data_IF_706752894276
#
_entry.id   IF_706752894276
#
_cell.length_a   1.000
_cell.length_b   1.000
_cell.length_c   1.000
_cell.angle_alpha   90.00
_cell.angle_beta   90.00
_cell.angle_gamma   90.00
#
_symmetry.space_group_name_H-M   'P 1'
#
loop_
_entity.id
_entity.type
_entity.pdbx_description
1 polymer ?
#
# COMPACT_ATOMS: atom_id res chain seq x y z
N UNK A 1 9.32 -13.42 19.39
CA UNK A 1 8.99 -13.97 18.05
C UNK A 1 6.91 -14.15 18.51
N UNK A 2 6.66 -13.90 19.47
CA UNK A 2 5.11 -13.15 19.51
C UNK A 2 4.71 -11.52 18.69
N UNK A 3 5.52 -11.08 19.27
CA UNK A 3 5.52 -9.83 18.71
C UNK A 3 5.74 -9.48 17.55
N UNK A 4 6.53 -10.22 16.53
CA UNK A 4 6.29 -10.25 15.03
C UNK A 4 5.27 -10.84 14.54
N UNK A 5 4.68 -12.14 15.00
CA UNK A 5 3.59 -12.55 14.52
C UNK A 5 2.51 -11.98 14.71
N UNK A 6 2.37 -10.75 15.70
CA UNK A 6 1.10 -10.16 15.80
C UNK A 6 1.29 -9.16 14.87
N UNK A 7 2.41 -8.53 14.32
CA UNK A 7 2.34 -7.48 14.00
C UNK A 7 2.43 -7.92 12.22
N UNK A 8 2.71 -9.05 12.13
CA UNK A 8 2.32 -10.00 10.43
C UNK A 8 0.10 -9.84 10.17
N UNK A 9 0.35 -10.49 11.32
CA UNK A 9 -1.33 -11.14 11.05
C UNK A 9 -2.22 -9.19 11.29
N UNK A 10 -1.71 -8.43 12.14
CA UNK A 10 -2.18 -7.37 12.52
C UNK A 10 -1.98 -6.65 11.55
N UNK A 11 -1.06 -6.41 10.73
CA UNK A 11 -1.03 -5.55 9.21
C UNK A 11 -1.67 -6.42 7.99
N UNK A 12 -1.92 -7.76 7.83
CA UNK A 12 -2.21 -8.33 6.45
C UNK A 12 -3.93 -7.92 6.68
N UNK A 13 -4.64 -8.34 7.48
CA UNK A 13 -5.86 -8.76 7.81
C UNK A 13 -6.36 -7.31 8.93
N UNK A 14 -6.03 -7.55 10.39
CA UNK A 14 -6.92 -6.67 10.86
C UNK A 14 -6.26 -5.06 10.86
N UNK A 15 -5.60 -4.60 10.51
CA UNK A 15 -4.96 -3.39 10.57
C UNK A 15 -4.94 -3.06 8.90
N UNK A 16 -5.58 -3.68 7.95
CA UNK A 16 -4.95 -3.64 6.79
C UNK A 16 -5.58 -1.96 6.85
N UNK A 17 -4.22 -1.49 5.62
CA UNK A 17 -3.99 0.29 5.48
C UNK A 17 -4.91 0.43 4.68
N UNK A 18 -5.66 -0.22 3.49
CA UNK A 18 -6.93 0.05 2.70
C UNK A 18 -7.89 -0.30 3.54
N UNK A 19 -8.73 -1.13 3.66
CA UNK A 19 -9.84 -1.27 4.50
C UNK A 19 -10.08 -0.81 5.84
N UNK A 20 -8.95 -0.57 6.74
CA UNK A 20 -9.50 0.12 7.39
C UNK A 20 -9.17 1.93 8.35
N UNK A 21 -7.96 1.79 7.00
CA UNK A 21 -6.84 3.23 7.45
C UNK A 21 -7.65 3.89 5.86
N UNK A 22 -8.23 3.55 5.25
CA UNK A 22 -8.39 4.25 3.55
C UNK A 22 -7.50 4.64 3.21
N UNK A 23 -6.24 4.38 3.58
CA UNK A 23 -4.70 4.99 2.95
C UNK A 23 -4.25 3.90 1.47
N UNK A 24 -4.20 4.74 0.67
CA UNK A 24 -3.79 4.35 -0.48
C UNK A 24 -4.87 3.59 -1.65
N UNK A 25 -6.29 4.18 -1.21
CA UNK A 25 -7.11 4.58 -2.28
C UNK A 25 -7.25 4.67 -3.68
N UNK A 26 -6.14 5.71 -4.40
CA UNK A 26 -5.70 5.91 -5.37
C UNK A 26 -5.63 5.03 -6.35
N UNK A 27 -4.21 4.05 -5.67
CA UNK A 27 -3.74 2.73 -6.78
C UNK A 27 -5.18 1.63 -6.55
N UNK A 28 -5.79 1.52 -5.55
CA UNK A 28 -6.60 0.66 -5.04
C UNK A 28 -8.14 1.12 -6.21
N UNK A 29 -8.58 1.96 -6.28
CA UNK A 29 -9.79 2.50 -7.38
C UNK A 29 -9.44 2.30 -8.74
N UNK A 30 -7.56 2.82 -9.20
CA UNK A 30 -7.18 3.01 -10.56
C UNK A 30 -6.59 1.71 -11.24
N UNK A 31 -6.28 0.94 -10.38
CA UNK A 31 -5.57 0.07 -11.10
C UNK A 31 -5.97 -1.60 -10.94
N UNK A 32 -7.47 -1.59 -9.93
CA UNK A 32 -8.74 -2.83 -9.84
C UNK A 32 -9.37 -3.03 -10.95
N UNK A 33 -8.89 -3.18 -12.29
CA UNK A 33 -9.76 -2.92 -13.38
C UNK A 33 -9.72 -4.70 -13.95
N UNK A 34 -8.33 -5.27 -14.07
CA UNK A 34 -7.80 -6.50 -14.29
C UNK A 34 -7.19 -6.79 -13.01
N UNK A 35 -7.56 -8.25 -12.58
CA UNK A 35 -6.29 -9.01 -11.89
C UNK A 35 -5.02 -8.91 -11.74
N UNK A 36 -5.16 -9.03 -13.34
CA UNK A 36 -3.29 -9.08 -13.73
C UNK A 36 -2.58 -7.94 -13.33
N UNK A 37 -3.14 -6.70 -13.86
CA UNK A 37 -2.66 -5.42 -13.10
C UNK A 37 -2.78 -5.32 -11.54
N UNK A 38 -3.59 -5.90 -10.96
CA UNK A 38 -3.72 -5.45 -9.20
C UNK A 38 -2.37 -6.39 -8.80
N UNK A 39 -2.29 -7.78 -9.42
CA UNK A 39 -1.22 -8.14 -8.31
C UNK A 39 0.37 -8.18 -9.19
N UNK A 40 0.10 -7.37 -10.41
CA UNK A 40 1.76 -6.45 -11.17
C UNK A 40 1.74 -5.80 -9.82
N UNK A 41 0.82 -4.39 -9.66
CA UNK A 41 0.73 -3.26 -8.48
C UNK A 41 1.21 -3.63 -7.26
N UNK A 42 0.57 -4.78 -6.82
CA UNK A 42 0.46 -5.27 -5.50
C UNK A 42 2.24 -5.87 -5.38
N UNK A 43 2.51 -6.13 -6.13
CA UNK A 43 4.38 -7.02 -6.62
C UNK A 43 5.11 -5.51 -6.28
N UNK A 44 4.97 -4.65 -6.91
CA UNK A 44 5.58 -3.42 -6.91
C UNK A 44 5.42 -2.95 -5.80
N UNK A 45 4.57 -2.31 -5.22
CA UNK A 45 4.28 -1.96 -3.70
C UNK A 45 4.50 -2.73 -2.71
N UNK A 46 4.91 -3.72 -2.77
CA UNK A 46 5.58 -4.83 -2.07
C UNK A 46 7.00 -4.34 -1.72
N UNK A 47 7.41 -4.14 -2.45
CA UNK A 47 8.96 -3.83 -3.28
C UNK A 47 8.95 -2.82 -2.55
N UNK A 48 8.80 -1.85 -3.16
CA UNK A 48 8.81 0.03 -2.55
C UNK A 48 8.78 0.32 -0.84
N UNK A 49 7.43 -0.88 -0.39
CA UNK A 49 7.44 -0.70 0.98
C UNK A 49 8.51 -1.46 1.99
N UNK A 50 9.00 -2.60 1.13
CA UNK A 50 9.68 -3.00 2.11
C UNK A 50 11.65 -2.16 2.13
N UNK A 51 11.47 -1.34 0.77
CA UNK A 51 12.66 -0.27 0.63
C UNK A 51 12.54 0.37 1.76
N UNK A 52 11.15 1.70 1.44
CA UNK A 52 10.91 2.47 2.34
C UNK A 52 10.60 2.75 3.45
N UNK A 53 10.27 1.42 3.98
CA UNK A 53 10.44 0.83 5.79
C UNK A 53 11.99 1.10 5.63
N UNK A 54 13.01 0.69 5.36
CA UNK A 54 14.38 0.36 5.65
C UNK A 54 15.28 1.90 5.86
N UNK A 55 14.26 2.91 4.56
CA UNK A 55 15.57 4.01 4.28
C UNK A 55 15.16 4.84 5.04
N UNK A 56 13.54 4.85 5.49
CA UNK A 56 12.70 5.60 6.15
C UNK A 56 13.40 5.45 7.95
N UNK A 57 13.40 4.61 8.27
CA UNK A 57 14.19 3.95 9.63
C UNK A 57 15.38 4.80 10.07
N UNK A 58 16.15 4.55 8.50
CA UNK A 58 17.98 5.20 9.09
C UNK A 58 17.62 6.48 8.83
N UNK A 59 16.85 7.42 8.01
CA UNK A 59 16.47 8.53 7.79
C UNK A 59 15.86 9.33 9.59
N UNK A 60 14.62 8.59 9.92
CA UNK A 60 14.60 8.91 11.79
C UNK A 60 15.72 8.51 12.56
N UNK A 61 16.33 7.61 12.53
CA UNK A 61 17.10 7.38 13.47
C UNK A 61 18.80 8.19 13.48
N UNK A 62 19.47 8.80 12.41
CA UNK A 62 20.59 9.09 12.52
C UNK A 62 20.16 10.45 11.64
N UNK A 63 19.02 11.23 11.36
CA UNK A 63 18.93 12.68 10.78
C UNK A 63 17.75 13.09 11.42
N UNK A 64 16.74 12.63 11.88
CA UNK A 64 15.55 13.13 12.72
C UNK A 64 15.90 13.59 14.40
N UNK A 65 16.24 12.34 14.73
CA UNK A 65 16.25 12.20 16.12
C UNK A 65 17.40 13.10 16.67
N UNK A 66 18.64 13.05 16.32
CA UNK A 66 19.75 13.58 16.75
C UNK A 66 19.58 15.37 16.67
N UNK A 67 18.69 15.77 15.24
CA UNK A 67 18.41 16.96 15.23
C UNK A 67 17.29 17.69 15.84
N UNK A 68 16.45 16.75 16.22
CA UNK A 68 15.34 17.07 17.05
C UNK A 68 14.47 17.94 16.07
N UNK A 69 14.45 17.22 14.59
CA UNK A 69 13.58 17.92 13.28
C UNK A 69 12.45 16.81 13.01
N UNK A 70 11.89 16.51 14.20
CA UNK A 70 10.73 16.01 14.50
C UNK A 70 9.28 16.57 13.55
N UNK A 71 9.30 17.41 13.29
CA UNK A 71 8.10 18.22 12.70
C UNK A 71 8.14 18.11 11.12
N UNK A 72 9.70 18.08 11.05
CA UNK A 72 9.83 17.85 9.21
C UNK A 72 10.02 16.40 9.21
N UNK A 73 9.37 15.60 10.21
CA UNK A 73 9.71 14.01 9.66
C UNK A 73 8.92 13.69 7.80
N UNK A 74 7.14 14.03 7.72
CA UNK A 74 6.90 13.83 6.99
C UNK A 74 7.10 14.41 5.87
N UNK A 75 7.78 15.63 5.74
CA UNK A 75 8.29 16.35 4.26
C UNK A 75 9.70 15.49 4.02
N UNK A 76 10.46 14.88 4.60
CA UNK A 76 11.48 14.30 4.80
C UNK A 76 11.29 12.66 4.48
N UNK A 77 10.39 12.06 5.07
CA UNK A 77 9.78 10.58 4.24
C UNK A 77 9.08 11.74 2.84
N UNK A 78 8.29 11.85 2.52
CA UNK A 78 8.08 12.07 1.31
C UNK A 78 9.10 11.99 -0.20
N UNK A 79 9.79 13.15 0.60
CA UNK A 79 11.15 13.35 -0.30
C UNK A 79 12.12 11.64 -0.54
N UNK A 80 12.18 11.15 0.23
CA UNK A 80 12.93 10.03 0.58
C UNK A 80 12.03 8.84 -0.88
N UNK A 81 10.88 8.73 -0.38
CA UNK A 81 9.71 7.83 -1.02
C UNK A 81 9.77 8.26 -2.29
N UNK A 82 9.79 9.50 -2.70
CA UNK A 82 9.64 9.73 -3.80
C UNK A 82 11.01 9.04 -4.72
N UNK A 83 11.74 9.62 -4.20
CA UNK A 83 13.56 9.54 -4.81
C UNK A 83 13.68 7.71 -5.16
N UNK A 84 13.31 7.54 -4.17
CA UNK A 84 13.31 5.40 -3.89
C UNK A 84 12.36 5.35 -5.27
N UNK A 85 11.03 5.53 -5.33
CA UNK A 85 10.23 5.37 -6.89
C UNK A 85 10.97 5.69 -7.53
N UNK A 86 11.55 6.46 -7.90
CA UNK A 86 12.12 7.52 -9.49
C UNK A 86 13.25 6.18 -9.47
N UNK A 87 14.14 5.83 -8.44
CA UNK A 87 15.16 4.71 -8.92
C UNK A 87 14.63 2.83 -9.49
N UNK A 88 13.48 2.88 -8.76
CA UNK A 88 12.47 2.18 -9.07
C UNK A 88 11.94 1.84 -10.37
N UNK A 89 11.14 3.28 -10.71
CA UNK A 89 11.07 3.25 -12.19
C UNK A 89 11.39 3.30 -13.06
N UNK A 90 12.87 3.24 -13.04
CA UNK A 90 14.08 3.94 -13.86
C UNK A 90 14.91 2.42 -14.14
N UNK A 91 14.97 1.66 -13.23
CA UNK A 91 15.30 0.04 -12.78
C UNK A 91 14.59 -0.93 -13.69
N UNK A 92 12.78 -0.82 -13.33
CA UNK A 92 11.41 -1.28 -13.83
C UNK A 92 11.14 -1.24 -15.36
N UNK A 93 11.73 -0.21 -16.40
CA UNK A 93 11.84 0.38 -17.62
C UNK A 93 12.99 -0.75 -18.21
N UNK A 94 14.34 -0.33 -17.77
CA UNK A 94 15.13 -1.50 -18.11
C UNK A 94 14.97 -2.97 -18.17
N UNK A 95 14.51 -3.15 -16.67
CA UNK A 95 14.41 -5.22 -16.63
C UNK A 95 13.57 -6.01 -17.51
N UNK A 96 12.24 -4.96 -17.03
CA UNK A 96 10.78 -5.68 -18.10
C UNK A 96 10.15 -4.49 -18.61
N UNK A 97 10.22 -4.09 -19.98
CA UNK A 97 9.57 -2.96 -20.26
C UNK A 97 8.00 -3.57 -20.76
N UNK A 98 8.20 -4.73 -20.84
CA UNK A 98 6.07 -5.17 -20.73
C UNK A 98 5.74 -5.09 -19.36
N UNK A 99 5.82 -4.76 -18.38
CA UNK A 99 5.32 -4.83 -17.44
C UNK A 99 5.50 -3.36 -17.09
N UNK A 100 6.66 -2.47 -17.38
CA UNK A 100 6.55 -0.96 -17.34
C UNK A 100 5.58 -0.32 -18.33
N UNK A 101 5.30 -1.13 -19.59
CA UNK A 101 3.73 -0.03 -20.26
C UNK A 101 2.39 -0.37 -19.52
N UNK A 102 2.27 -1.93 -19.23
CA UNK A 102 1.19 -1.97 -17.96
C UNK A 102 0.81 -1.63 -17.21
N UNK A 103 2.22 -1.07 -16.54
CA UNK A 103 1.80 -0.19 -15.36
C UNK A 103 2.30 1.52 -15.69
N UNK A 104 2.12 1.76 -16.81
CA UNK A 104 3.28 3.05 -16.75
C UNK A 104 2.45 4.11 -17.11
N UNK A 105 1.31 4.65 -16.97
CA UNK A 105 0.48 5.52 -16.03
C UNK A 105 -0.09 5.38 -14.73
N UNK A 106 0.29 3.78 -14.36
CA UNK A 106 0.22 4.30 -12.80
C UNK A 106 1.30 4.22 -11.87
N UNK A 107 2.31 4.08 -12.39
CA UNK A 107 3.74 4.11 -11.36
C UNK A 107 3.83 5.88 -10.82
N UNK A 108 3.51 6.31 -11.00
CA UNK A 108 3.22 7.85 -10.32
C UNK A 108 2.05 8.00 -9.37
N UNK A 109 1.59 6.48 -9.07
CA UNK A 109 0.56 6.33 -8.54
C UNK A 109 1.30 5.73 -7.02
N UNK A 110 2.19 4.74 -7.07
CA UNK A 110 3.14 4.44 -6.29
C UNK A 110 4.04 5.28 -5.51
N UNK A 111 4.62 6.59 -6.58
CA UNK A 111 5.35 7.24 -5.65
C UNK A 111 4.33 8.18 -4.39
N UNK A 112 2.99 8.50 -5.05
CA UNK A 112 2.22 9.38 -3.74
C UNK A 112 1.33 8.75 -3.17
N UNK A 113 1.54 6.98 -3.24
CA UNK A 113 1.03 6.30 -2.35
C UNK A 113 0.98 6.52 -1.12
N UNK A 114 -0.64 7.26 -0.63
CA UNK A 114 -0.24 7.17 1.14
C UNK A 114 -0.53 6.25 1.81
N UNK A 115 -0.88 4.94 1.29
CA UNK A 115 -0.56 4.04 2.02
C UNK A 115 1.25 3.37 2.45
N UNK A 116 2.16 4.07 1.46
CA UNK A 116 3.80 3.80 1.79
C UNK A 116 4.09 4.93 2.68
N UNK A 117 3.70 6.36 2.75
CA UNK A 117 3.56 7.21 3.70
C UNK A 117 3.29 6.83 5.16
N UNK A 118 2.02 6.42 5.14
CA UNK A 118 1.25 6.16 6.59
C UNK A 118 1.94 5.34 6.85
N UNK A 119 2.52 3.90 6.89
CA UNK A 119 3.61 2.82 7.20
C UNK A 119 4.48 3.24 7.39
N UNK A 120 4.97 4.24 6.91
CA UNK A 120 6.29 5.04 7.54
C UNK A 120 6.33 5.81 8.48
N UNK A 121 4.76 6.28 8.96
CA UNK A 121 4.65 7.53 10.30
C UNK A 121 4.44 6.61 10.86
N UNK A 122 3.56 5.33 10.83
CA UNK A 122 3.36 4.69 12.02
C UNK A 122 4.21 4.14 12.42
N UNK A 123 4.88 3.67 11.81
CA UNK A 123 6.53 2.54 12.23
C UNK A 123 7.52 3.68 13.09
N UNK A 124 7.46 4.91 12.94
CA UNK A 124 8.10 6.18 13.34
C UNK A 124 7.24 6.27 14.75
N UNK A 125 6.39 6.24 15.12
CA UNK A 125 5.24 6.49 16.19
C UNK A 125 5.41 5.41 16.95
N UNK A 126 5.27 3.93 16.63
CA UNK A 126 5.63 2.91 17.20
C UNK A 126 6.90 2.71 18.12
N UNK A 127 7.66 3.40 17.09
CA UNK A 127 9.06 2.97 17.55
C UNK A 127 10.05 1.67 17.21
N UNK A 128 9.36 0.88 16.51
CA UNK A 128 9.72 -0.12 15.74
C UNK A 128 11.31 0.22 15.60
N UNK A 129 12.22 -1.25 16.41
CA UNK A 129 12.82 -1.69 15.66
C UNK A 129 13.50 -1.81 13.96
N UNK A 130 14.71 -2.00 13.67
CA UNK A 130 14.87 -1.84 12.31
C UNK A 130 14.28 -3.20 11.43
N UNK A 131 13.85 -4.28 12.46
CA UNK A 131 13.29 -6.06 11.45
C UNK A 131 11.73 -5.76 11.62
N UNK A 132 11.53 -5.10 12.86
CA UNK A 132 9.89 -4.75 13.07
C UNK A 132 9.69 -3.74 11.68
N UNK A 133 9.91 -2.82 11.94
CA UNK A 133 9.76 -1.71 10.83
C UNK A 133 9.78 -2.15 9.34
N UNK A 134 10.71 -3.01 9.03
CA UNK A 134 10.85 -3.78 7.58
C UNK A 134 9.73 -5.13 7.28
N UNK A 135 9.64 -5.62 8.56
CA UNK A 135 8.41 -6.89 8.69
C UNK A 135 7.12 -6.41 8.41
N UNK A 136 7.12 -5.20 9.11
CA UNK A 136 5.54 -4.29 9.12
C UNK A 136 5.47 -3.77 7.65
N UNK A 137 6.80 -3.08 7.38
CA UNK A 137 6.19 -2.83 5.41
C UNK A 137 5.99 -3.56 4.95
N UNK A 138 6.21 -5.20 4.79
CA UNK A 138 6.09 -5.63 3.91
C UNK A 138 4.37 -6.62 4.33
N UNK A 139 4.47 -6.70 5.50
CA UNK A 139 3.50 -7.40 6.03
C UNK A 139 1.77 -6.62 5.36
N UNK A 140 2.04 -5.46 5.98
CA UNK A 140 1.23 -4.17 5.30
C UNK A 140 1.12 -3.88 3.58
N UNK A 141 2.00 -4.20 3.04
CA UNK A 141 2.08 -4.53 1.63
C UNK A 141 1.34 -5.56 1.06
N UNK A 142 1.39 -7.17 1.89
CA UNK A 142 1.14 -8.01 1.86
C UNK A 142 -0.72 -7.82 1.95
N UNK A 143 -1.04 -7.40 2.65
CA UNK A 143 -2.53 -6.55 3.28
C UNK A 143 -2.98 -5.64 1.90
N UNK A 144 -1.76 -4.79 1.53
CA UNK A 144 -2.80 -3.96 0.50
C UNK A 144 -2.73 -5.14 -0.47
N UNK A 145 -1.95 -5.81 -1.26
CA UNK A 145 -1.99 -6.80 -2.08
C UNK A 145 -3.02 -7.95 -2.43
N UNK A 146 -3.34 -8.25 -1.28
CA UNK A 146 -4.56 -9.39 -1.18
C UNK A 146 -5.69 -8.20 -1.11
N UNK A 147 -6.14 -6.63 -0.65
CA UNK A 147 -6.97 -6.50 -1.05
C UNK A 147 -7.50 -5.64 -2.01
N UNK A 148 -6.09 -5.45 -3.03
CA UNK A 148 -6.83 -4.84 -3.93
C UNK A 148 -6.64 -6.14 -5.28
N UNK A 149 -6.37 -7.27 -5.11
CA UNK A 149 -6.90 -8.52 -5.95
C UNK A 149 -7.81 -9.28 -5.73
N UNK A 150 -8.38 -8.76 -4.47
CA UNK A 150 -10.13 -8.96 -4.16
C UNK A 150 -10.96 -8.12 -4.62
N UNK A 151 -10.58 -6.84 -4.50
CA UNK A 151 -11.46 -5.83 -4.93
C UNK A 151 -11.44 -6.07 -6.68
N UNK A 152 -10.08 -6.51 -7.70
CA UNK A 152 -10.20 -6.50 -8.60
C UNK A 152 -11.16 -7.70 -9.38
N UNK A 153 -11.02 -8.64 -8.58
CA UNK A 153 -11.50 -10.02 -8.42
C UNK A 153 -13.03 -9.94 -8.69
N UNK A 154 -13.46 -8.82 -7.73
CA UNK A 154 -14.87 -8.60 -7.89
C UNK A 154 -15.64 -7.71 -8.61
N UNK A 155 -14.86 -7.09 -8.99
CA UNK A 155 -14.78 -5.87 -10.53
C UNK A 155 -15.06 -6.31 -11.60
N UNK A 156 -14.44 -7.71 -12.07
CA UNK A 156 -14.33 -8.34 -12.81
C UNK A 156 -15.62 -8.95 -13.37
N UNK A 157 -16.15 -9.55 -12.03
CA UNK A 157 -17.74 -10.25 -12.03
C UNK A 157 -18.28 -9.45 -12.04
N UNK A 158 -18.59 -8.19 -11.52
CA UNK A 158 -19.28 -6.66 -11.80
C UNK A 158 -19.80 -6.52 -12.96
N UNK A 159 -18.69 -6.13 -13.66
CA UNK A 159 -18.03 -6.04 -15.12
C UNK A 159 -18.90 -6.80 -15.79
N UNK A 160 -19.47 -7.66 -16.00
CA UNK A 160 -20.56 -8.96 -16.48
C UNK A 160 -21.48 -9.60 -16.05
N UNK A 161 -21.92 -8.33 -14.96
CA UNK A 161 -23.42 -8.31 -14.41
C UNK A 161 -24.21 -7.65 -15.40
N UNK A 162 -25.62 -7.68 -14.84
CA UNK A 162 -26.65 -6.64 -15.59
C UNK A 162 -26.73 -5.40 -14.40
N UNK A 163 -25.91 -4.24 -14.54
CA UNK A 163 -26.07 -3.65 -13.72
C UNK A 163 -26.94 -2.33 -14.03
N UNK A 164 -27.95 -1.52 -13.30
CA UNK A 164 -28.17 -0.14 -13.86
C UNK A 164 -27.40 0.35 -13.74
N UNK A 165 -27.48 1.54 -15.27
CA UNK A 165 -26.42 2.16 -15.54
C UNK A 165 -25.97 3.42 -14.49
N UNK A 166 -26.61 3.94 -13.77
CA UNK A 166 -26.37 4.39 -12.66
C UNK A 166 -25.18 4.36 -11.71
N UNK A 167 -25.32 2.93 -11.48
CA UNK A 167 -24.06 2.06 -10.45
C UNK A 167 -23.32 1.37 -11.61
N UNK A 168 -23.26 1.59 -12.96
CA UNK A 168 -22.37 1.07 -13.53
C UNK A 168 -20.77 1.92 -13.66
N UNK A 169 -19.79 1.54 -13.54
CA UNK A 169 -18.65 1.76 -13.26
C UNK A 169 -17.91 2.61 -12.09
N UNK A 170 -17.37 3.34 -11.93
CA UNK A 170 -16.97 3.89 -10.63
C UNK A 170 -18.24 4.04 -9.51
N UNK A 171 -19.10 4.25 -9.46
CA UNK A 171 -20.20 4.45 -8.44
C UNK A 171 -20.26 2.63 -7.45
N UNK A 172 -20.49 1.77 -8.76
CA UNK A 172 -20.29 0.53 -7.96
C UNK A 172 -19.43 0.32 -7.92
N UNK A 173 -18.15 0.32 -7.94
CA UNK A 173 -16.96 0.26 -7.46
C UNK A 173 -16.72 0.95 -5.85
N UNK A 174 -17.34 1.98 -6.26
CA UNK A 174 -16.66 2.81 -4.48
C UNK A 174 -18.10 1.70 -3.39
N UNK A 175 -19.39 1.74 -3.74
CA UNK A 175 -20.08 0.81 -2.99
C UNK A 175 -19.76 -0.85 -2.67
N UNK A 176 -18.85 -1.11 -3.69
CA UNK A 176 -18.21 -2.50 -3.22
C UNK A 176 -17.19 -2.43 -2.30
N UNK A 177 -16.27 -1.14 -2.63
CA UNK A 177 -14.85 -1.46 -1.52
C UNK A 177 -15.67 -1.06 -0.27
N UNK A 178 -16.47 -0.24 -0.23
CA UNK A 178 -17.63 0.06 1.02
C UNK A 178 -18.33 -0.79 1.83
N UNK A 179 -18.37 -2.01 1.30
CA UNK A 179 -18.88 -3.62 1.68
C UNK A 179 -17.78 -3.88 2.08
N UNK A 180 -16.40 -3.98 1.55
CA UNK A 180 -15.46 -4.57 1.83
C UNK A 180 -14.65 -4.56 2.55
N UNK A 181 -15.13 -3.04 2.93
CA UNK A 181 -14.48 -2.16 4.28
C UNK A 181 -14.93 -2.71 5.41
N UNK A 182 -16.40 -2.35 5.31
CA UNK A 182 -16.97 -3.31 6.06
C UNK A 182 -17.05 -4.77 7.10
N UNK A 183 -16.88 -5.39 5.65
CA UNK A 183 -16.38 -6.82 5.88
C UNK A 183 -14.91 -7.30 6.83
N UNK A 184 -13.90 -6.32 6.47
CA UNK A 184 -12.76 -6.20 6.80
C UNK A 184 -12.87 -6.02 8.63
N UNK A 185 -13.63 -4.96 9.06
CA UNK A 185 -13.96 -4.51 10.11
C UNK A 185 -14.36 -5.97 11.21
N UNK A 186 -15.01 -6.53 10.47
CA UNK A 186 -15.38 -8.13 11.25
C UNK A 186 -14.44 -8.55 12.02
N UNK A 187 -13.27 -8.48 11.57
CA UNK A 187 -11.47 -8.86 11.97
C UNK A 187 -11.40 -8.53 12.80
N UNK A 188 -11.78 -6.78 13.03
CA UNK A 188 -11.35 -5.97 14.20
C UNK A 188 -11.40 -6.45 15.33
N UNK A 189 -10.94 -6.98 16.37
CA UNK A 189 -11.25 -7.56 17.33
C UNK A 189 -10.69 -9.17 17.69
N UNK A 190 -9.80 -9.23 16.90
CA UNK A 190 -9.48 -10.84 16.82
C UNK A 190 -7.97 -10.82 17.65
N UNK A 191 -7.44 -9.38 17.31
CA UNK A 191 -6.26 -8.66 18.30
C UNK A 191 -6.21 -8.40 19.39
#
# INVERSE_FOLDING_TARGET
MSNIMLIVIGGVLVNNYVMSQFLGICPFLGVSKKVETAVGMGMAVTFVMGLAALFTYFIQAYILVPLKLEYMQTIAFILVIAVLVQIVEIALKKISPSLYQALGVYLPLITTNCAVLGMALLNAREGYNLVESVVNGVASALGFTLSIVLFASIRERLASSNMPKWMEGFPGALITAGLMSLAFQGFSGLI
#
